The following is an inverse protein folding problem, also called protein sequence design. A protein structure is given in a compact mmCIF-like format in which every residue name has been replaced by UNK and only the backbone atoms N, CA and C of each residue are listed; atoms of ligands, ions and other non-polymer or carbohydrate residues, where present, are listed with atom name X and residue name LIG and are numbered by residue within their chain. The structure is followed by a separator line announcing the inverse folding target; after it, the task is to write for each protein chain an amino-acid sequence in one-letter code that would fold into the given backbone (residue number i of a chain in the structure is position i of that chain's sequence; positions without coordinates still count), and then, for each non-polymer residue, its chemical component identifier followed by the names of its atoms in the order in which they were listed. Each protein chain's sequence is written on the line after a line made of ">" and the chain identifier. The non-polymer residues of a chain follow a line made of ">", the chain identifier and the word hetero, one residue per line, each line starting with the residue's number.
data_IF_707183977221
#
_entry.id   IF_707183977221
#
_cell.length_a   1.000
_cell.length_b   1.000
_cell.length_c   1.000
_cell.angle_alpha   90.00
_cell.angle_beta   90.00
_cell.angle_gamma   90.00
#
_symmetry.space_group_name_H-M   'P 1'
#
loop_
_entity.id
_entity.type
_entity.pdbx_description
1 polymer ?
#
# COMPACT_ATOMS: atom_id res chain seq x y z
N UNK A 1 11.06 3.02 -18.49
CA UNK A 1 11.33 1.13 -17.59
C UNK A 1 10.96 1.84 -16.64
N UNK A 2 10.28 1.08 -15.27
CA UNK A 2 9.74 0.19 -14.37
C UNK A 2 11.36 0.41 -13.82
N UNK A 3 11.49 1.17 -12.37
CA UNK A 3 12.41 0.55 -11.52
C UNK A 3 11.76 1.25 -9.97
N UNK A 4 13.02 0.31 -9.26
CA UNK A 4 12.34 0.98 -7.65
C UNK A 4 13.19 1.87 -7.36
N UNK A 5 12.21 3.03 -6.57
CA UNK A 5 13.34 3.75 -5.93
C UNK A 5 13.25 3.76 -4.83
N UNK A 6 14.06 4.47 -3.61
CA UNK A 6 14.60 4.38 -2.37
C UNK A 6 12.74 5.06 -1.79
N UNK A 7 12.58 4.57 -0.68
CA UNK A 7 11.06 4.96 0.29
C UNK A 7 11.72 6.51 0.27
N UNK A 8 12.66 6.88 0.92
CA UNK A 8 12.77 8.69 1.10
C UNK A 8 12.47 9.35 -0.44
N UNK A 9 13.39 8.88 -1.57
CA UNK A 9 13.49 9.62 -2.77
C UNK A 9 11.93 9.79 -3.13
N UNK A 10 10.93 8.60 -3.00
CA UNK A 10 9.72 8.87 -3.59
C UNK A 10 9.03 9.39 -2.95
N UNK A 11 8.44 9.24 -0.75
CA UNK A 11 8.46 10.27 0.05
C UNK A 11 9.17 12.02 -0.34
N UNK A 12 10.21 12.19 -0.69
CA UNK A 12 10.25 13.80 -1.17
C UNK A 12 10.02 14.52 -2.35
N UNK A 13 9.30 13.23 -3.16
CA UNK A 13 8.54 13.87 -4.34
C UNK A 13 6.99 13.78 -3.99
N UNK A 14 6.41 13.42 -3.21
CA UNK A 14 4.99 13.16 -2.71
C UNK A 14 5.03 14.03 -1.49
N UNK A 15 5.56 14.10 -0.52
CA UNK A 15 5.47 15.01 0.32
C UNK A 15 6.58 15.83 0.52
N UNK A 16 7.33 16.71 0.83
CA UNK A 16 8.34 17.31 0.62
C UNK A 16 8.63 17.64 2.22
N UNK A 17 9.53 17.34 2.45
CA UNK A 17 9.93 17.70 3.99
C UNK A 17 9.25 16.90 5.08
N UNK A 18 9.09 15.76 4.44
CA UNK A 18 8.13 14.52 5.08
C UNK A 18 10.04 13.98 5.55
N UNK A 19 9.48 13.16 7.16
CA UNK A 19 10.73 11.90 7.53
C UNK A 19 10.08 11.07 7.41
N UNK A 20 8.56 10.71 6.52
CA UNK A 20 8.27 9.07 6.21
C UNK A 20 9.48 8.53 4.56
N UNK A 21 9.56 7.35 4.94
CA UNK A 21 9.14 6.08 5.91
C UNK A 21 10.31 6.22 7.17
N UNK A 22 11.59 7.08 6.89
CA UNK A 22 12.81 6.97 7.83
C UNK A 22 12.23 7.29 9.67
N UNK A 23 11.03 7.55 9.99
CA UNK A 23 10.57 7.65 11.13
C UNK A 23 9.86 6.88 11.54
N UNK A 24 9.66 5.85 12.37
CA UNK A 24 8.80 4.91 13.42
C UNK A 24 8.17 5.47 14.40
N UNK A 25 7.17 6.13 14.52
CA UNK A 25 5.83 5.18 13.73
C UNK A 25 5.43 6.59 12.78
N UNK A 26 5.67 6.77 11.74
CA UNK A 26 5.62 7.57 10.96
C UNK A 26 3.77 7.48 9.88
N UNK A 27 3.24 6.49 10.21
CA UNK A 27 2.07 6.44 9.80
C UNK A 27 1.24 5.94 11.01
N UNK A 28 1.33 5.58 12.20
CA UNK A 28 0.62 5.66 13.25
C UNK A 28 -0.54 6.49 13.54
N UNK A 29 -1.64 6.23 14.24
CA UNK A 29 -2.73 7.28 14.58
C UNK A 29 -1.93 8.57 14.80
N UNK A 30 -2.67 9.95 14.34
CA UNK A 30 -1.75 11.14 14.32
C UNK A 30 -1.14 11.38 13.48
N UNK A 31 -0.38 10.78 12.21
CA UNK A 31 0.74 11.38 11.43
C UNK A 31 0.24 12.31 10.58
N UNK A 32 1.28 13.39 10.37
CA UNK A 32 0.67 14.81 9.41
C UNK A 32 0.64 14.54 7.85
N UNK A 33 0.85 13.17 7.01
CA UNK A 33 0.42 13.41 5.82
C UNK A 33 -0.87 13.41 4.62
N UNK A 34 -1.21 14.54 3.97
CA UNK A 34 -2.23 14.15 3.30
C UNK A 34 -2.95 13.13 2.89
N UNK A 35 -3.91 13.06 2.87
CA UNK A 35 -4.81 12.35 1.95
C UNK A 35 -3.85 12.21 0.51
N UNK A 36 -3.08 11.22 -0.25
CA UNK A 36 -2.53 11.11 -1.27
C UNK A 36 -2.98 9.89 -2.12
N UNK A 37 -3.67 9.94 -3.71
CA UNK A 37 -3.71 8.87 -4.67
C UNK A 37 -2.14 8.82 -5.08
N UNK A 38 -1.33 7.86 -4.84
CA UNK A 38 -0.46 7.39 -5.41
C UNK A 38 -0.41 6.45 -7.14
N UNK A 39 -1.15 5.62 -6.52
CA UNK A 39 -2.08 4.88 -8.12
C UNK A 39 -3.28 4.34 -7.75
N UNK A 40 -3.84 4.19 -8.93
CA UNK A 40 -5.13 3.39 -8.44
C UNK A 40 -5.90 2.76 -7.29
N UNK A 41 -5.53 1.56 -6.89
CA UNK A 41 -5.07 0.51 -5.82
C UNK A 41 -4.65 1.41 -4.29
N UNK A 42 -3.80 2.29 -4.56
CA UNK A 42 -2.31 3.02 -3.31
C UNK A 42 -3.34 4.38 -3.39
N UNK A 43 -4.43 4.55 -2.12
CA UNK A 43 -4.41 5.55 -1.61
C UNK A 43 -4.31 5.98 -0.46
N UNK A 44 -2.95 6.44 -0.41
CA UNK A 44 -2.78 6.85 1.27
C UNK A 44 -4.09 7.60 1.78
N UNK A 45 -4.54 7.62 3.13
CA UNK A 45 -6.03 8.49 3.82
C UNK A 45 -4.48 9.15 5.15
N UNK A 46 -5.20 10.39 5.35
CA UNK A 46 -4.52 11.22 6.07
C UNK A 46 -5.06 10.57 7.21
N UNK A 47 -4.64 11.13 8.67
CA UNK A 47 -4.79 10.63 9.78
C UNK A 47 -6.14 10.39 10.12
N UNK A 48 -7.06 11.46 10.09
CA UNK A 48 -8.90 11.48 10.06
C UNK A 48 -9.70 10.21 9.34
N UNK A 49 -9.09 10.05 7.84
CA UNK A 49 -9.30 9.16 7.39
C UNK A 49 -9.50 7.77 7.64
N UNK A 50 -7.90 7.70 7.62
CA UNK A 50 -8.03 6.08 8.21
C UNK A 50 -8.13 5.83 9.62
N UNK A 51 -8.59 6.43 10.66
CA UNK A 51 -9.36 6.57 11.81
C UNK A 51 -10.73 5.95 11.57
N UNK A 52 -11.51 6.85 10.60
CA UNK A 52 -12.26 6.48 10.11
C UNK A 52 -13.02 5.05 9.28
N UNK A 53 -11.73 4.68 9.12
CA UNK A 53 -11.77 3.25 7.77
C UNK A 53 -11.34 2.78 8.78
N UNK A 54 -10.58 2.91 9.86
CA UNK A 54 -10.43 1.26 10.78
C UNK A 54 -11.55 1.32 11.73
N UNK A 55 -11.94 2.35 12.69
CA UNK A 55 -13.38 2.20 13.43
C UNK A 55 -14.34 1.64 13.22
N UNK A 56 -14.33 2.41 11.35
CA UNK A 56 -16.27 1.77 10.66
C UNK A 56 -15.86 0.33 10.16
N UNK A 57 -14.85 -0.26 9.79
CA UNK A 57 -14.12 -1.47 9.65
C UNK A 57 -14.05 -2.43 11.32
N UNK A 58 -14.13 -2.16 11.86
CA UNK A 58 -13.71 -2.70 13.44
C UNK A 58 -15.18 -3.14 14.01
N UNK A 59 -16.48 -3.18 13.90
CA UNK A 59 -17.80 -3.41 14.61
C UNK A 59 -17.92 -4.80 13.40
N UNK A 60 -17.51 -4.65 12.11
CA UNK A 60 -18.22 -6.16 11.28
C UNK A 60 -16.68 -6.99 11.18
N UNK A 61 -15.93 -6.73 11.84
CA UNK A 61 -14.46 -7.39 11.63
C UNK A 61 -13.84 -7.94 13.53
N UNK A 62 -14.71 -7.30 14.61
CA UNK A 62 -14.27 -7.90 15.72
C UNK A 62 -13.12 -7.48 15.72
N UNK A 63 -12.41 -6.33 16.66
CA UNK A 63 -11.51 -5.65 17.33
C UNK A 63 -10.47 -5.75 15.68
N UNK A 64 -10.64 -5.57 14.77
CA UNK A 64 -9.73 -4.80 13.56
C UNK A 64 -8.58 -3.68 14.13
N UNK A 65 -8.99 -2.61 15.35
CA UNK A 65 -7.83 -1.96 15.56
C UNK A 65 -7.40 -2.70 16.81
N UNK A 66 -7.89 -3.17 17.01
CA UNK A 66 -6.55 -3.87 18.36
C UNK A 66 -5.27 -4.01 17.92
N UNK A 67 -5.04 -4.65 16.88
CA UNK A 67 -3.89 -5.48 16.14
C UNK A 67 -3.50 -4.26 15.15
N UNK A 68 -4.21 -4.24 13.93
CA UNK A 68 -4.56 -3.51 13.00
C UNK A 68 -4.83 -2.10 12.87
N UNK A 69 -3.90 -0.86 12.02
CA UNK A 69 -4.62 0.07 11.55
C UNK A 69 -4.58 0.52 9.66
N UNK A 70 -5.72 0.84 9.56
CA UNK A 70 -6.15 1.10 8.52
C UNK A 70 -4.82 2.67 7.78
N UNK A 71 -4.33 2.34 7.02
CA UNK A 71 -3.44 3.77 6.65
C UNK A 71 -3.53 3.88 5.38
N UNK A 72 -4.11 3.19 4.25
CA UNK A 72 -4.18 3.65 2.95
C UNK A 72 -5.45 2.54 2.94
N UNK A 73 -6.10 3.20 1.38
CA UNK A 73 -7.30 2.21 0.75
C UNK A 73 -6.95 1.90 -0.71
N UNK A 74 -7.76 1.29 -1.44
CA UNK A 74 -8.06 0.95 -2.73
C UNK A 74 -9.10 1.86 -3.42
N UNK A 75 -9.43 2.05 -4.74
CA UNK A 75 -10.10 2.85 -5.33
C UNK A 75 -11.80 1.80 -5.31
N UNK A 76 -11.06 0.56 -4.77
CA UNK A 76 -12.21 -0.36 -4.67
C UNK A 76 -12.96 -0.40 -3.59
N UNK A 77 -12.28 -0.16 -2.17
CA UNK A 77 -12.66 -0.35 -0.98
C UNK A 77 -12.23 -1.22 -0.21
N UNK A 78 -10.84 -2.26 -0.90
CA UNK A 78 -10.41 -3.16 -0.34
C UNK A 78 -9.31 -1.99 0.48
N UNK A 79 -8.70 -2.50 1.97
CA UNK A 79 -7.92 -1.83 2.75
C UNK A 79 -6.75 -2.21 2.73
N UNK A 80 -5.71 -1.26 3.48
CA UNK A 80 -4.21 -1.71 3.54
C UNK A 80 -3.68 -0.94 5.31
N UNK A 81 -3.44 -2.43 5.97
CA UNK A 81 -3.40 -2.44 6.95
C UNK A 81 -1.94 -2.12 7.38
N UNK A 82 -1.10 -1.54 8.56
CA UNK A 82 -0.11 -1.66 9.21
C UNK A 82 -0.25 -2.59 10.50
N UNK A 83 0.16 -3.40 11.18
CA UNK A 83 0.37 -3.84 12.37
C UNK A 83 0.69 -2.86 13.31
N UNK A 84 0.12 -2.62 14.48
CA UNK A 84 0.59 -1.84 15.51
C UNK A 84 1.24 -2.18 16.35
N UNK A 85 1.87 -3.42 16.11
CA UNK A 85 3.49 -4.06 16.82
C UNK A 85 4.55 -2.89 16.18
N UNK A 86 5.66 -3.30 16.86
CA UNK A 86 6.79 -2.44 16.74
C UNK A 86 7.21 -3.00 15.11
N UNK A 87 7.13 -3.89 14.16
CA UNK A 87 7.25 -4.16 13.28
C UNK A 87 6.57 -3.54 12.07
N UNK A 88 5.29 -2.98 12.17
CA UNK A 88 4.99 -1.69 10.53
C UNK A 88 4.68 -3.17 9.70
N UNK A 89 4.51 -4.49 9.69
CA UNK A 89 3.96 -5.23 8.76
C UNK A 89 2.63 -4.62 7.87
N UNK A 90 2.70 -4.88 6.68
CA UNK A 90 1.71 -4.68 5.93
C UNK A 90 0.83 -5.68 5.67
N UNK A 91 -0.57 -5.57 5.49
CA UNK A 91 -1.45 -6.44 4.91
C UNK A 91 -2.45 -5.64 4.35
N UNK A 92 -3.22 -6.64 3.69
CA UNK A 92 -4.23 -6.56 2.25
C UNK A 92 -5.44 -6.83 3.04
N UNK A 93 -6.74 -6.13 3.02
CA UNK A 93 -7.91 -6.31 3.49
C UNK A 93 -8.88 -6.26 2.67
N UNK A 94 -9.78 -7.78 2.09
CA UNK A 94 -10.16 -7.88 1.07
C UNK A 94 -11.68 -7.55 1.04
N UNK A 95 -12.40 -5.93 1.05
CA UNK A 95 -13.63 -5.78 1.42
C UNK A 95 -14.81 -6.68 0.19
N UNK A 96 -14.75 -7.66 -0.11
CA UNK A 96 -15.47 -7.88 -0.88
C UNK A 96 -15.92 -9.26 -0.22
N UNK A 97 -14.37 -9.92 0.94
CA UNK A 97 -14.39 -11.03 1.48
C UNK A 97 -15.73 -11.05 2.38
N UNK A 98 -16.31 -9.80 3.23
CA UNK A 98 -17.41 -9.72 3.69
C UNK A 98 -17.23 -9.61 5.55
N UNK A 99 -18.13 -9.91 6.50
CA UNK A 99 -17.59 -9.62 7.62
C UNK A 99 -16.86 -10.51 8.35
N UNK A 100 -16.79 -11.94 7.40
CA UNK A 100 -15.20 -12.70 7.90
C UNK A 100 -13.86 -11.98 7.79
N UNK A 101 -13.33 -11.29 6.64
CA UNK A 101 -12.49 -10.93 6.24
C UNK A 101 -11.31 -11.18 7.02
N UNK A 102 -10.11 -11.67 7.01
CA UNK A 102 -9.08 -11.44 7.59
C UNK A 102 -7.86 -10.81 7.07
N UNK A 103 -7.16 -9.13 7.49
CA UNK A 103 -5.79 -9.03 7.44
C UNK A 103 -4.51 -9.89 6.45
N UNK A 104 -4.55 -10.34 5.51
CA UNK A 104 -3.41 -10.75 5.23
C UNK A 104 -2.34 -10.34 4.93
N UNK A 105 -1.50 -10.68 5.17
CA UNK A 105 0.27 -10.08 5.22
C UNK A 105 0.53 -9.95 4.55
N UNK A 106 1.17 -9.59 3.62
CA UNK A 106 1.92 -9.65 2.40
C UNK A 106 3.68 -9.70 2.50
N UNK A 107 4.08 -9.82 3.81
CA UNK A 107 5.30 -9.71 3.99
C UNK A 107 6.04 -8.27 4.24
N UNK A 108 5.89 -7.29 3.89
CA UNK A 108 6.45 -6.26 3.44
C UNK A 108 6.11 -5.01 4.67
N UNK A 109 7.08 -4.05 4.38
CA UNK A 109 6.89 -2.82 5.56
C UNK A 109 6.45 -1.95 4.84
N UNK A 110 5.87 -0.90 5.52
CA UNK A 110 5.69 0.59 5.47
C UNK A 110 6.03 1.21 3.74
N UNK A 111 7.98 1.16 4.40
CA UNK A 111 8.47 1.38 2.95
C UNK A 111 8.56 0.45 1.78
N UNK A 112 8.33 -0.62 2.03
CA UNK A 112 8.50 -1.77 0.67
C UNK A 112 6.92 -1.43 0.05
N UNK A 113 6.02 -1.07 0.82
CA UNK A 113 4.71 -0.70 0.44
C UNK A 113 4.07 0.44 -0.40
N UNK A 114 5.17 1.39 -0.21
CA UNK A 114 5.58 2.95 -0.75
C UNK A 114 6.30 2.39 -1.97
N UNK A 115 7.45 1.60 -1.90
CA UNK A 115 7.80 1.73 -3.43
C UNK A 115 6.93 0.68 -4.42
N UNK A 116 5.69 -0.03 -3.78
CA UNK A 116 5.18 -1.14 -4.25
C UNK A 116 3.84 0.19 -5.21
N UNK A 117 3.51 0.50 -4.59
CA UNK A 117 2.78 2.07 -4.88
C UNK A 117 3.03 2.48 -5.80
N UNK A 118 4.06 2.94 -6.10
CA UNK A 118 5.07 4.16 -6.47
C UNK A 118 5.54 3.32 -8.12
N UNK A 119 5.72 1.91 -7.90
CA UNK A 119 5.63 1.17 -9.02
C UNK A 119 4.37 0.65 -9.71
N UNK A 120 3.74 0.92 -9.02
CA UNK A 120 2.10 0.60 -9.88
C UNK A 120 1.79 2.01 -10.33
N UNK A 121 2.28 3.07 -9.67
CA UNK A 121 1.83 4.24 -10.80
C UNK A 121 2.86 4.39 -12.03
N UNK A 122 3.79 3.74 -11.90
CA UNK A 122 4.84 3.79 -13.19
C UNK A 122 4.36 3.04 -14.15
N UNK A 123 3.58 1.35 -13.78
CA UNK A 123 3.11 0.66 -14.60
C UNK A 123 1.64 1.50 -15.50
N UNK A 124 0.86 2.13 -14.30
CA UNK A 124 -0.12 2.48 -14.94
C UNK A 124 -0.33 3.57 -15.92
N UNK A 125 0.95 4.58 -15.71
CA UNK A 125 1.65 6.07 -16.33
C UNK A 125 2.10 5.10 -18.01
N UNK A 126 2.86 4.13 -17.21
CA UNK A 126 3.25 3.04 -18.68
C UNK A 126 2.45 2.54 -20.38
N UNK A 127 1.30 1.86 -19.51
CA UNK A 127 0.36 1.41 -19.86
C UNK A 127 -0.76 2.32 -20.75
N UNK A 128 -0.94 3.85 -19.82
CA UNK A 128 -1.65 5.20 -20.61
C UNK A 128 -0.81 6.00 -21.52
N UNK A 129 0.33 5.88 -21.47
CA UNK A 129 1.46 6.14 -22.86
C UNK A 129 1.47 4.87 -23.96
N UNK A 130 0.45 3.67 -24.18
CA UNK A 130 0.44 3.02 -24.83
C UNK A 130 2.43 2.54 -25.26
N UNK A 131 2.92 2.25 -24.17
CA UNK A 131 4.27 1.81 -23.83
C UNK A 131 4.21 0.37 -23.38
N UNK A 132 2.56 -0.29 -23.10
CA UNK A 132 2.49 -1.94 -23.26
C UNK A 132 2.19 -2.04 -25.09
N UNK A 133 3.45 -2.78 -25.43
CA UNK A 133 3.33 -2.97 -26.58
C UNK A 133 3.74 -4.67 -26.55
N UNK A 134 2.74 -5.32 -25.33
CA UNK A 134 2.49 -6.29 -24.87
C UNK A 134 3.95 -6.88 -23.30
N UNK A 135 3.35 -7.34 -22.33
CA UNK A 135 3.76 -8.28 -21.28
C UNK A 135 5.12 -7.84 -21.02
N UNK A 136 5.89 -7.45 -21.52
CA UNK A 136 7.38 -6.97 -20.94
C UNK A 136 7.37 -6.09 -19.84
N UNK A 137 6.37 -5.14 -19.67
CA UNK A 137 6.33 -3.86 -18.86
C UNK A 137 5.65 -5.32 -17.72
N UNK A 138 4.63 -5.24 -17.69
CA UNK A 138 3.61 -6.47 -16.32
C UNK A 138 5.10 -7.14 -16.33
N UNK A 139 5.67 -8.38 -16.92
CA UNK A 139 6.70 -9.06 -16.38
C UNK A 139 7.81 -8.27 -15.36
N UNK A 140 8.39 -7.48 -15.88
CA UNK A 140 9.58 -6.35 -15.40
C UNK A 140 8.56 -5.70 -14.10
N UNK A 141 7.66 -5.57 -13.61
CA UNK A 141 6.84 -4.92 -12.80
C UNK A 141 6.87 -6.07 -11.61
N UNK A 142 6.23 -7.92 -11.96
CA UNK A 142 6.20 -8.95 -11.41
C UNK A 142 7.92 -9.14 -11.08
N UNK A 143 8.69 -8.64 -11.84
CA UNK A 143 10.16 -8.93 -11.24
C UNK A 143 10.90 -7.93 -10.44
N UNK A 144 10.10 -7.15 -9.98
CA UNK A 144 10.74 -5.56 -9.23
C UNK A 144 10.03 -5.85 -8.33
N UNK A 145 8.80 -6.43 -8.05
CA UNK A 145 7.93 -6.95 -6.85
C UNK A 145 8.63 -8.37 -5.62
N UNK A 146 9.06 -8.81 -7.03
CA UNK A 146 10.50 -10.13 -6.32
C UNK A 146 11.26 -9.50 -5.69
N UNK A 147 12.15 -8.64 -6.13
CA UNK A 147 13.31 -8.41 -5.18
C UNK A 147 12.75 -6.91 -4.02
N UNK A 148 11.14 -6.58 -3.98
CA UNK A 148 10.79 -5.98 -2.58
C UNK A 148 10.75 -6.97 -1.76
N UNK A 149 10.49 -8.53 -2.22
CA UNK A 149 9.92 -9.58 -1.17
C UNK A 149 9.66 -10.64 -1.67
N UNK A 150 10.74 -11.45 -1.23
CA UNK A 150 10.37 -12.90 -2.39
C UNK A 150 8.99 -13.56 -2.25
N UNK A 151 8.27 -13.68 -3.28
CA UNK A 151 7.02 -14.28 -3.46
C UNK A 151 6.03 -13.10 -3.05
N UNK A 152 6.12 -11.70 -3.37
CA UNK A 152 5.03 -10.97 -3.13
C UNK A 152 4.41 -10.85 -4.78
N UNK A 153 4.90 -10.73 -6.02
CA UNK A 153 3.84 -11.26 -7.03
C UNK A 153 2.89 -12.34 -7.35
N UNK A 154 3.39 -13.33 -5.97
CA UNK A 154 2.18 -14.86 -5.60
C UNK A 154 1.31 -14.23 -4.64
N UNK A 155 1.48 -13.35 -4.24
CA UNK A 155 0.56 -13.12 -2.82
C UNK A 155 -0.23 -11.61 -2.79
N UNK A 156 0.40 -10.71 -4.18
CA UNK A 156 -0.64 -9.44 -4.42
C UNK A 156 -1.50 -9.87 -4.71
N UNK A 157 -2.47 -8.92 -4.20
CA UNK A 157 -4.05 -8.93 -4.06
C UNK A 157 -4.68 -8.41 -5.72
N UNK A 158 -3.94 -8.30 -6.45
CA UNK A 158 -4.48 -7.48 -7.54
C UNK A 158 -3.75 -8.60 -8.93
N UNK A 159 -4.38 -8.39 -9.87
CA UNK A 159 -3.81 -9.00 -11.01
C UNK A 159 -3.36 -8.29 -11.96
N UNK A 160 -2.21 -7.91 -12.76
CA UNK A 160 -1.67 -7.33 -13.41
C UNK A 160 -2.02 -7.31 -15.08
N UNK A 161 -3.09 -8.19 -15.22
CA UNK A 161 -3.01 -9.10 -16.43
C UNK A 161 -3.68 -7.96 -17.77
#
# INVERSE_FOLDING_TARGET
>A
MLALQAPAAIAQRLWPGSTWPAVVPGLMPGHGLPTTEIAGDFVLLDHLAAAQETWGRDAPLAMLGQDWWVFACSGTGDAWLLSRDQQQAVAFLDHGAGPDALPQPLGIDAGQWLQLADLMAQLEAAQDQGLDQGQDVVLQALALMEQLTPGLSAHYPYTLA
#
